data_IF_483286141838
#
_entry.id   IF_483286141838
#
_cell.length_a   1.000
_cell.length_b   1.000
_cell.length_c   1.000
_cell.angle_alpha   90.00
_cell.angle_beta   90.00
_cell.angle_gamma   90.00
#
_symmetry.space_group_name_H-M   'P 1'
#
loop_
_entity.id
_entity.type
_entity.pdbx_description
1 polymer ?
#
# COMPACT_ATOMS: atom_id res chain seq x y z
N UNK A 1 -45.45 52.26 -28.37
CA UNK A 1 -44.45 52.45 -28.07
C UNK A 1 -43.86 51.15 -27.56
N UNK A 2 -43.24 49.82 -27.45
CA UNK A 2 -42.75 49.16 -27.01
C UNK A 2 -41.87 49.38 -25.79
N UNK A 3 -41.86 48.70 -24.19
CA UNK A 3 -41.30 48.59 -23.43
C UNK A 3 -40.52 47.47 -23.72
N UNK A 4 -39.09 47.28 -24.14
CA UNK A 4 -37.88 46.59 -24.00
C UNK A 4 -37.78 45.46 -22.27
N UNK A 5 -38.15 44.74 -22.10
CA UNK A 5 -37.80 44.03 -20.76
C UNK A 5 -36.84 42.99 -21.52
N UNK A 6 -35.99 43.40 -21.41
CA UNK A 6 -34.70 42.45 -22.01
C UNK A 6 -34.53 42.08 -20.41
N UNK A 7 -34.82 40.56 -20.66
CA UNK A 7 -34.73 39.37 -19.74
C UNK A 7 -33.08 39.16 -19.87
N UNK A 8 -32.89 39.21 -18.36
CA UNK A 8 -31.48 38.67 -18.40
C UNK A 8 -30.84 37.78 -19.16
N UNK A 9 -29.74 38.22 -19.81
CA UNK A 9 -29.15 36.95 -20.74
C UNK A 9 -28.41 36.07 -19.52
N UNK A 10 -29.21 34.83 -19.72
CA UNK A 10 -28.22 33.24 -19.14
C UNK A 10 -26.95 33.39 -19.30
N UNK A 11 -26.18 34.21 -20.09
CA UNK A 11 -24.66 34.35 -19.69
C UNK A 11 -24.44 34.98 -18.66
N UNK A 12 -24.91 36.09 -18.51
CA UNK A 12 -24.58 37.06 -17.17
C UNK A 12 -25.33 36.32 -15.97
N UNK A 13 -25.61 35.79 -15.63
CA UNK A 13 -26.50 34.73 -14.45
C UNK A 13 -24.84 33.82 -14.46
N UNK A 14 -24.11 33.26 -15.46
CA UNK A 14 -22.90 32.14 -15.49
C UNK A 14 -21.90 32.82 -15.14
N UNK A 15 -21.60 33.73 -14.61
CA UNK A 15 -20.30 34.11 -14.15
C UNK A 15 -19.78 33.73 -13.06
N UNK A 16 -20.73 33.25 -11.84
CA UNK A 16 -20.40 32.77 -10.35
C UNK A 16 -20.77 31.28 -10.71
N UNK A 17 -21.06 30.40 -11.52
CA UNK A 17 -20.98 28.97 -11.73
C UNK A 17 -20.21 27.98 -11.75
N UNK A 18 -19.77 28.39 -12.68
CA UNK A 18 -18.51 26.89 -13.52
C UNK A 18 -17.57 27.09 -12.45
N UNK A 19 -16.97 28.14 -11.19
CA UNK A 19 -16.27 27.92 -10.56
C UNK A 19 -16.69 26.71 -9.44
N UNK A 20 -17.83 27.40 -8.96
CA UNK A 20 -18.61 26.42 -8.00
C UNK A 20 -18.91 24.84 -8.58
N UNK A 21 -19.19 24.34 -9.93
CA UNK A 21 -19.55 23.67 -10.31
C UNK A 21 -17.79 22.47 -10.63
N UNK A 22 -17.05 23.86 -11.25
CA UNK A 22 -15.65 23.22 -11.00
C UNK A 22 -15.22 22.56 -9.82
N UNK A 23 -15.20 23.58 -8.80
CA UNK A 23 -14.98 22.49 -7.46
C UNK A 23 -15.93 21.22 -6.96
N UNK A 24 -17.17 21.34 -7.18
CA UNK A 24 -17.75 20.33 -7.15
C UNK A 24 -17.54 19.23 -7.85
N UNK A 25 -17.31 19.41 -8.85
CA UNK A 25 -16.45 18.06 -9.82
C UNK A 25 -15.76 17.86 -9.63
N UNK A 26 -14.34 18.79 -9.34
CA UNK A 26 -13.27 18.35 -8.76
C UNK A 26 -13.24 17.24 -7.04
N UNK A 27 -14.15 17.35 -6.59
CA UNK A 27 -14.16 16.78 -5.01
C UNK A 27 -15.05 15.64 -5.64
N UNK A 28 -16.12 15.66 -6.69
CA UNK A 28 -16.37 14.49 -6.70
C UNK A 28 -15.93 13.41 -7.64
N UNK A 29 -14.88 13.56 -8.00
CA UNK A 29 -13.19 13.16 -8.63
C UNK A 29 -12.73 12.63 -7.73
N UNK A 30 -12.18 13.47 -7.18
CA UNK A 30 -11.46 13.44 -5.78
C UNK A 30 -12.31 11.95 -4.72
N UNK A 31 -13.78 11.91 -4.36
CA UNK A 31 -14.50 11.29 -3.77
C UNK A 31 -14.34 10.29 -4.57
N UNK A 32 -14.60 9.87 -6.06
CA UNK A 32 -14.49 8.31 -6.71
C UNK A 32 -13.24 7.97 -6.69
N UNK A 33 -12.12 8.99 -6.45
CA UNK A 33 -10.84 8.59 -6.57
C UNK A 33 -10.39 7.41 -4.98
N UNK A 34 -11.24 8.58 -3.94
CA UNK A 34 -10.62 8.10 -2.62
C UNK A 34 -11.58 6.78 -2.58
N UNK A 35 -12.84 6.59 -3.02
CA UNK A 35 -13.76 4.90 -3.14
C UNK A 35 -12.98 4.07 -3.96
N UNK A 36 -12.35 4.12 -5.06
CA UNK A 36 -11.90 3.17 -6.06
C UNK A 36 -10.60 2.74 -5.22
N UNK A 37 -9.48 3.42 -4.62
CA UNK A 37 -8.71 3.61 -3.44
C UNK A 37 -8.92 2.63 -2.67
N UNK A 38 -10.16 2.70 -1.71
CA UNK A 38 -10.82 2.06 -0.44
C UNK A 38 -11.14 0.58 -1.21
N UNK A 39 -11.90 0.51 -2.52
CA UNK A 39 -12.12 -1.01 -3.27
C UNK A 39 -11.21 -1.72 -3.79
N UNK A 40 -9.89 -0.83 -4.02
CA UNK A 40 -8.59 -1.50 -4.77
C UNK A 40 -8.13 -2.26 -3.26
N UNK A 41 -8.15 -1.34 -2.08
CA UNK A 41 -7.61 -1.65 -0.59
C UNK A 41 -8.45 -3.09 -0.16
N UNK A 42 -9.89 -3.15 -0.17
CA UNK A 42 -10.50 -4.46 -0.33
C UNK A 42 -9.83 -5.59 -0.52
N UNK A 43 -9.24 -5.50 -1.75
CA UNK A 43 -8.84 -6.68 -2.31
C UNK A 43 -7.12 -6.86 -1.84
N UNK A 44 -6.89 -6.28 -0.83
CA UNK A 44 -5.38 -6.53 -0.51
C UNK A 44 -5.97 -7.09 1.09
N UNK A 45 -7.25 -6.53 1.80
CA UNK A 45 -7.39 -7.32 3.25
C UNK A 45 -7.53 -7.95 2.81
N UNK A 46 -7.33 -9.72 2.77
CA UNK A 46 -7.90 -10.72 2.86
C UNK A 46 -7.60 -11.05 4.16
N UNK A 47 -7.84 -10.29 4.96
CA UNK A 47 -7.61 -10.49 6.93
C UNK A 47 -8.81 -9.45 7.29
N UNK A 48 -9.10 -8.89 6.87
CA UNK A 48 -10.07 -7.48 7.05
C UNK A 48 -11.33 -9.06 7.01
N UNK A 49 -12.26 -9.32 8.26
CA UNK A 49 -13.53 -9.61 9.09
C UNK A 49 -14.45 -8.95 8.10
N UNK A 50 -15.69 -9.25 6.92
CA UNK A 50 -16.74 -8.36 6.20
C UNK A 50 -17.14 -7.60 7.31
N UNK A 51 -17.59 -7.06 8.64
CA UNK A 51 -17.88 -6.69 9.89
C UNK A 51 -16.98 -5.69 9.11
N UNK A 52 -16.00 -5.24 9.60
CA UNK A 52 -14.71 -4.37 9.88
C UNK A 52 -15.00 -3.98 8.07
N UNK A 53 -14.73 -4.35 7.24
CA UNK A 53 -15.00 -3.73 5.86
C UNK A 53 -16.53 -3.05 5.72
N UNK A 54 -17.33 -3.04 6.17
CA UNK A 54 -19.21 -3.05 6.01
C UNK A 54 -18.88 -1.57 6.87
N UNK A 55 -18.12 -1.79 8.39
CA UNK A 55 -18.08 -0.52 8.69
C UNK A 55 -17.28 0.11 8.18
N UNK A 56 -16.13 0.43 7.94
CA UNK A 56 -15.22 1.37 7.28
C UNK A 56 -16.46 2.05 5.64
N UNK A 57 -17.13 1.24 4.90
CA UNK A 57 -17.68 1.86 4.59
C UNK A 57 -18.90 2.26 4.15
N UNK A 58 -19.69 2.01 5.30
CA UNK A 58 -20.99 3.17 6.10
C UNK A 58 -19.57 4.52 6.56
N UNK A 59 -19.11 4.45 7.43
CA UNK A 59 -18.44 5.54 7.76
C UNK A 59 -18.01 6.35 6.68
N UNK A 60 -17.44 5.67 5.19
CA UNK A 60 -16.80 6.58 4.15
C UNK A 60 -18.00 7.29 3.41
N UNK A 61 -19.28 6.33 3.54
CA UNK A 61 -20.53 7.07 2.76
C UNK A 61 -21.46 8.38 4.25
N UNK A 62 -20.73 7.89 5.21
CA UNK A 62 -21.71 9.00 6.23
C UNK A 62 -20.86 9.86 5.76
N UNK A 63 -19.60 10.38 5.83
CA UNK A 63 -18.51 11.44 5.62
C UNK A 63 -18.55 12.60 4.55
N UNK A 64 -19.42 11.31 3.39
CA UNK A 64 -19.69 12.11 2.10
C UNK A 64 -20.94 12.49 2.27
N UNK A 65 -21.66 11.94 2.61
CA UNK A 65 -23.17 12.17 3.07
C UNK A 65 -23.09 13.93 3.90
N UNK A 66 -22.37 13.96 4.74
CA UNK A 66 -21.94 14.82 5.49
C UNK A 66 -21.23 16.33 4.96
N UNK A 67 -20.95 15.89 3.72
CA UNK A 67 -19.76 16.65 2.87
C UNK A 67 -18.39 16.81 3.43
N UNK A 68 -18.28 16.07 4.33
CA UNK A 68 -16.66 16.03 4.91
C UNK A 68 -15.58 15.41 3.73
N UNK A 69 -14.81 16.16 4.08
CA UNK A 69 -13.59 15.64 3.17
C UNK A 69 -13.43 13.91 3.04
N UNK A 70 -13.21 13.67 2.14
CA UNK A 70 -12.66 12.15 2.02
C UNK A 70 -11.74 11.44 3.09
N UNK A 71 -11.94 10.45 4.02
CA UNK A 71 -11.32 10.02 5.31
C UNK A 71 -9.98 9.70 4.59
N UNK A 72 -9.43 9.41 3.21
CA UNK A 72 -8.19 9.58 2.23
C UNK A 72 -7.98 10.66 1.65
N UNK A 73 -7.25 11.07 1.73
CA UNK A 73 -7.09 12.34 0.99
C UNK A 73 -6.29 11.81 -0.58
N UNK A 74 -6.70 11.63 -2.01
CA UNK A 74 -6.19 11.24 -3.20
C UNK A 74 -4.77 12.21 -3.22
N UNK A 75 -3.94 12.17 -3.90
CA UNK A 75 -2.94 12.50 -4.55
C UNK A 75 -3.29 13.01 -5.70
N UNK A 76 -2.13 13.84 -6.57
CA UNK A 76 -2.11 13.75 -7.91
C UNK A 76 -1.99 12.61 -8.68
N UNK A 77 -1.16 11.84 -8.06
CA UNK A 77 -0.99 10.40 -9.08
C UNK A 77 -2.11 9.71 -8.91
N UNK A 78 -2.94 9.49 -7.50
CA UNK A 78 -3.83 8.81 -7.22
C UNK A 78 -4.92 9.23 -8.44
N UNK A 79 -5.14 10.68 -8.48
CA UNK A 79 -6.19 10.87 -9.60
C UNK A 79 -5.67 10.61 -10.96
N UNK A 80 -4.38 10.70 -10.94
CA UNK A 80 -3.91 10.21 -12.37
C UNK A 80 -4.19 8.73 -13.01
N UNK A 81 -3.93 7.89 -11.66
CA UNK A 81 -3.45 6.66 -11.95
C UNK A 81 -5.30 5.94 -12.27
N UNK A 82 -6.25 6.73 -11.70
CA UNK A 82 -7.59 6.58 -11.48
C UNK A 82 -8.37 7.27 -12.80
N UNK A 83 -7.19 7.83 -13.60
CA UNK A 83 -8.18 9.07 -14.87
C UNK A 83 -9.37 8.05 -15.92
N UNK A 84 -8.95 7.35 -16.12
CA UNK A 84 -10.12 6.90 -17.56
C UNK A 84 -11.22 6.35 -16.66
N UNK A 85 -11.18 6.22 -15.15
CA UNK A 85 -12.50 5.52 -14.23
C UNK A 85 -13.20 6.84 -13.90
N UNK A 86 -13.02 7.93 -14.01
CA UNK A 86 -13.26 8.88 -13.71
C UNK A 86 -13.62 10.07 -14.77
N UNK A 87 -12.82 9.44 -15.90
CA UNK A 87 -12.88 10.61 -17.06
C UNK A 87 -14.24 11.16 -17.45
N UNK A 88 -15.67 9.51 -17.18
CA UNK A 88 -16.89 10.13 -17.87
C UNK A 88 -17.51 10.71 -16.81
N UNK A 89 -16.87 11.03 -15.65
CA UNK A 89 -17.40 12.40 -14.51
C UNK A 89 -17.46 13.64 -15.41
N UNK A 90 -16.43 14.17 -16.30
CA UNK A 90 -16.20 15.13 -16.50
C UNK A 90 -17.05 15.47 -18.18
N UNK A 91 -17.62 16.38 -18.06
CA UNK A 91 -18.65 16.83 -19.00
C UNK A 91 -17.74 17.26 -20.13
N UNK A 92 -18.25 17.30 -21.69
CA UNK A 92 -17.65 17.77 -22.47
C UNK A 92 -17.77 19.79 -22.87
N UNK A 93 -17.56 19.92 -21.27
CA UNK A 93 -17.63 21.09 -21.91
C UNK A 93 -16.50 22.50 -21.68
N UNK A 94 -16.25 22.92 -22.48
CA UNK A 94 -14.54 23.76 -22.76
C UNK A 94 -14.43 24.16 -21.73
N UNK A 95 -15.22 25.45 -21.14
CA UNK A 95 -15.43 25.89 -20.06
C UNK A 95 -14.94 25.98 -18.89
N UNK A 96 -15.67 24.78 -18.60
CA UNK A 96 -16.21 24.25 -16.75
C UNK A 96 -14.40 23.14 -16.94
N UNK A 97 -13.91 22.38 -17.97
CA UNK A 97 -12.78 21.83 -18.38
C UNK A 97 -11.44 22.92 -18.06
N UNK A 98 -12.08 24.23 -18.60
CA UNK A 98 -10.78 24.71 -18.76
C UNK A 98 -10.64 25.83 -16.90
N UNK A 99 -12.02 25.59 -16.34
CA UNK A 99 -11.71 25.84 -14.78
C UNK A 99 -11.39 24.90 -14.03
N UNK A 100 -11.44 23.81 -14.17
CA UNK A 100 -11.30 22.42 -13.19
C UNK A 100 -9.56 22.43 -14.01
N UNK A 101 -9.27 22.42 -14.57
CA UNK A 101 -7.45 22.71 -14.93
C UNK A 101 -7.02 24.08 -14.31
N UNK A 102 -7.71 24.85 -14.08
CA UNK A 102 -7.18 26.26 -12.97
C UNK A 102 -7.00 25.47 -12.07
N UNK A 103 -7.98 24.93 -11.55
CA UNK A 103 -8.22 24.78 -9.69
C UNK A 103 -7.39 23.47 -9.17
N UNK A 104 -7.48 22.49 -10.35
CA UNK A 104 -6.10 21.24 -9.89
C UNK A 104 -4.17 22.02 -10.32
N UNK A 105 -4.59 23.35 -11.10
CA UNK A 105 -2.86 23.49 -10.96
C UNK A 105 -2.37 24.37 -9.61
N UNK A 106 -3.96 25.10 -8.84
CA UNK A 106 -3.65 25.48 -7.69
C UNK A 106 -3.52 24.78 -6.43
N UNK A 107 -4.41 23.53 -6.74
CA UNK A 107 -4.66 22.91 -5.36
C UNK A 107 -3.13 21.78 -5.98
N UNK A 108 -2.99 21.56 -6.70
CA UNK A 108 -1.99 20.07 -7.09
C UNK A 108 -0.36 20.76 -8.27
N UNK A 109 0.64 20.58 -7.33
CA UNK A 109 1.47 20.66 -8.07
C UNK A 109 2.28 19.47 -9.03
N UNK A 110 2.24 19.59 -10.07
CA UNK A 110 2.42 18.68 -11.07
C UNK A 110 3.38 19.20 -12.59
N UNK A 111 3.94 18.09 -13.36
CA UNK A 111 4.79 18.36 -14.52
C UNK A 111 4.02 17.96 -15.41
N UNK A 112 4.13 18.19 -16.84
CA UNK A 112 3.12 17.60 -17.65
C UNK A 112 3.10 16.77 -17.81
N UNK A 113 4.71 15.90 -18.32
CA UNK A 113 5.46 14.57 -18.72
C UNK A 113 4.77 13.78 -17.30
N UNK A 114 3.88 13.62 -16.27
CA UNK A 114 3.62 13.10 -15.15
C UNK A 114 2.09 13.03 -14.90
N UNK A 115 1.28 13.57 -16.05
CA UNK A 115 0.08 13.35 -15.91
C UNK A 115 -0.25 12.99 -17.48
N UNK A 116 -0.21 11.87 -18.40
CA UNK A 116 -1.13 11.79 -19.29
C UNK A 116 -2.18 11.75 -19.38
N UNK A 117 -2.80 10.57 -18.44
CA UNK A 117 -3.93 10.32 -18.53
C UNK A 117 -5.24 11.45 -18.33
N UNK A 118 -4.89 12.47 -17.11
CA UNK A 118 -5.76 13.36 -16.52
C UNK A 118 -5.92 14.37 -18.05
N UNK A 119 -4.79 14.81 -18.60
CA UNK A 119 -4.52 15.37 -20.15
C UNK A 119 -5.59 14.58 -20.74
N UNK A 120 -5.70 13.59 -21.30
CA UNK A 120 -6.48 12.97 -21.97
C UNK A 120 -8.39 13.50 -21.50
N UNK A 121 -8.45 12.73 -19.83
CA UNK A 121 -9.48 12.85 -19.47
C UNK A 121 -9.97 14.29 -18.97
N UNK A 122 -9.72 15.49 -18.72
CA UNK A 122 -9.69 16.73 -19.13
C UNK A 122 -9.97 17.35 -20.08
N UNK A 123 -9.06 16.58 -21.77
CA UNK A 123 -9.41 17.66 -22.82
C UNK A 123 -8.41 18.58 -22.76
N UNK A 124 -7.15 18.80 -21.90
CA UNK A 124 -6.14 19.51 -21.78
C UNK A 124 -5.19 19.80 -23.17
N UNK A 125 -4.94 18.85 -24.07
CA UNK A 125 -4.99 18.93 -25.61
C UNK A 125 -5.77 19.42 -26.42
N UNK A 126 -6.97 19.37 -25.96
CA UNK A 126 -7.48 20.04 -27.03
C UNK A 126 -7.60 21.68 -27.59
N UNK A 127 -7.46 21.87 -28.68
CA UNK A 127 -7.52 23.78 -28.70
C UNK A 127 -8.52 24.47 -27.98
N UNK A 128 -9.60 23.83 -28.35
CA UNK A 128 -11.51 24.49 -27.99
C UNK A 128 -10.54 24.52 -26.05
N UNK A 129 -10.27 24.01 -24.77
CA UNK A 129 -10.04 23.98 -23.82
C UNK A 129 -9.00 25.20 -23.69
N UNK A 130 -7.60 24.70 -24.37
CA UNK A 130 -6.82 25.94 -24.54
C UNK A 130 -6.89 27.49 -24.59
N UNK A 131 -8.02 27.81 -25.29
CA UNK A 131 -8.66 28.43 -26.05
C UNK A 131 -9.54 29.36 -25.11
N UNK A 132 -10.38 28.58 -24.29
CA UNK A 132 -11.41 28.95 -23.29
C UNK A 132 -10.20 29.58 -21.72
N UNK A 133 -9.39 28.43 -21.98
CA UNK A 133 -8.22 28.79 -20.38
C UNK A 133 -7.53 30.33 -20.74
N UNK A 134 -6.62 30.45 -22.10
CA UNK A 134 -6.70 31.96 -22.20
C UNK A 134 -7.70 32.93 -22.30
N UNK A 135 -9.24 32.90 -22.33
CA UNK A 135 -10.00 33.85 -22.51
C UNK A 135 -10.19 34.27 -21.42
N UNK A 136 -10.29 33.09 -20.27
CA UNK A 136 -11.02 33.45 -18.65
C UNK A 136 -9.99 33.81 -18.33
N UNK A 137 -8.52 33.63 -18.06
CA UNK A 137 -7.75 33.32 -17.22
C UNK A 137 -6.48 34.58 -17.59
N UNK A 138 -6.58 34.71 -18.91
CA UNK A 138 -5.22 35.80 -19.80
C UNK A 138 -3.80 35.07 -19.48
N UNK A 139 -3.89 33.65 -19.31
CA UNK A 139 -2.87 33.26 -18.96
C UNK A 139 -2.45 31.91 -20.03
N UNK A 140 -1.13 31.35 -20.09
CA UNK A 140 -1.24 30.16 -21.53
C UNK A 140 -1.63 28.88 -20.15
N UNK A 141 -2.37 27.71 -20.77
CA UNK A 141 -2.13 26.44 -20.08
C UNK A 141 -0.87 26.23 -19.94
N UNK A 142 0.33 26.87 -20.50
CA UNK A 142 1.58 25.98 -19.60
C UNK A 142 1.80 26.49 -18.51
N UNK A 143 1.60 27.51 -17.53
CA UNK A 143 1.39 27.99 -16.42
C UNK A 143 0.93 27.46 -15.44
N UNK A 144 0.21 26.16 -15.61
CA UNK A 144 -0.30 25.47 -14.67
C UNK A 144 0.96 24.56 -14.63
N UNK A 145 2.08 23.87 -15.56
CA UNK A 145 2.99 23.25 -15.11
C UNK A 145 3.79 23.70 -14.69
N UNK A 146 4.86 22.84 -13.42
CA UNK A 146 6.15 22.89 -12.97
C UNK A 146 7.23 22.88 -13.91
N UNK A 147 8.42 23.64 -14.28
CA UNK A 147 9.12 23.71 -15.02
C UNK A 147 10.15 22.54 -14.89
N UNK A 148 10.38 22.61 -13.42
CA UNK A 148 11.71 21.25 -13.03
C UNK A 148 11.04 21.08 -11.76
N UNK A 149 11.60 19.55 -11.36
CA UNK A 149 11.42 18.99 -9.94
C UNK A 149 12.84 18.93 -9.36
N UNK A 150 13.46 19.41 -8.30
CA UNK A 150 14.46 19.20 -7.80
C UNK A 150 14.91 18.49 -7.64
N UNK A 151 16.32 17.81 -7.62
CA UNK A 151 17.01 16.21 -7.35
C UNK A 151 17.19 15.78 -6.20
N UNK A 152 16.67 16.47 -5.23
CA UNK A 152 16.42 16.12 -3.71
C UNK A 152 14.67 15.94 -3.25
N UNK A 153 13.97 16.75 -4.27
CA UNK A 153 12.46 16.27 -4.42
C UNK A 153 12.30 14.86 -4.80
N UNK A 154 13.48 14.42 -5.83
CA UNK A 154 13.42 13.11 -6.68
C UNK A 154 14.04 12.06 -5.63
N UNK A 155 14.91 12.32 -4.92
CA UNK A 155 15.04 11.29 -3.59
C UNK A 155 14.07 11.30 -2.89
N UNK A 156 13.24 12.05 -2.07
CA UNK A 156 12.42 11.43 -1.40
C UNK A 156 11.13 11.06 -1.92
N UNK A 157 11.17 11.90 -3.49
CA UNK A 157 9.91 10.99 -4.47
C UNK A 157 9.76 9.86 -4.82
N UNK A 158 11.24 8.86 -4.89
CA UNK A 158 11.72 7.81 -5.30
C UNK A 158 11.37 6.85 -3.68
N UNK A 159 12.18 7.75 -2.48
CA UNK A 159 11.43 6.70 -1.40
C UNK A 159 9.89 7.04 -1.25
N UNK A 160 9.01 7.77 -1.66
CA UNK A 160 7.97 7.94 -0.96
C UNK A 160 7.50 6.92 -2.47
N UNK A 161 7.62 7.00 -3.27
CA UNK A 161 7.52 5.67 -4.53
C UNK A 161 7.70 4.05 -3.77
N UNK A 162 8.67 4.16 -3.17
CA UNK A 162 8.85 2.68 -2.99
C UNK A 162 7.83 2.09 -1.51
N UNK A 163 7.87 3.02 -1.18
CA UNK A 163 6.87 3.08 0.70
C UNK A 163 5.76 2.99 -0.32
N UNK A 164 4.92 3.86 -1.55
CA UNK A 164 3.96 3.73 -2.07
C UNK A 164 3.73 2.24 -2.76
N UNK A 165 4.98 1.99 -3.57
CA UNK A 165 5.01 0.73 -4.16
C UNK A 165 4.65 -0.21 -3.41
N UNK A 166 5.07 -0.67 -2.40
CA UNK A 166 4.84 -1.41 -1.36
C UNK A 166 3.35 -1.13 -0.79
N UNK A 167 2.60 -0.45 -0.32
CA UNK A 167 1.31 -0.31 0.11
C UNK A 167 0.48 -0.47 -1.15
N UNK A 168 0.90 -1.03 -2.31
CA UNK A 168 -0.12 -1.25 -3.58
C UNK A 168 0.58 -2.22 -4.47
N UNK A 169 1.23 -3.12 -3.63
CA UNK A 169 1.40 -4.53 -4.03
C UNK A 169 0.47 -5.01 -4.14
N UNK A 170 0.17 -6.17 -5.40
CA UNK A 170 -0.98 -7.25 -5.26
C UNK A 170 -1.03 -7.97 -3.80
N UNK A 171 -1.97 -8.41 -3.44
CA UNK A 171 -1.96 -9.29 -2.43
C UNK A 171 -0.72 -10.30 -1.91
N UNK A 172 -1.13 -11.32 -3.16
CA UNK A 172 0.48 -12.67 -3.35
C UNK A 172 1.25 -11.65 -2.93
N UNK A 173 1.78 -10.94 -3.66
CA UNK A 173 3.21 -10.32 -3.47
C UNK A 173 3.75 -9.73 -2.25
N UNK A 174 2.66 -9.35 -1.21
CA UNK A 174 2.57 -8.91 -0.16
C UNK A 174 2.66 -10.04 0.70
N UNK A 175 2.01 -11.03 0.90
CA UNK A 175 2.28 -12.26 1.44
C UNK A 175 3.39 -13.01 1.48
N UNK A 176 4.04 -13.27 0.07
CA UNK A 176 5.10 -13.67 -0.51
C UNK A 176 6.38 -12.74 0.23
N UNK A 177 6.27 -11.99 -0.07
CA UNK A 177 7.50 -10.87 0.64
C UNK A 177 7.49 -11.04 1.88
N UNK A 178 6.58 -10.86 2.86
CA UNK A 178 6.31 -10.93 4.40
C UNK A 178 7.31 -12.13 4.66
N UNK A 179 6.49 -12.95 3.86
CA UNK A 179 6.56 -15.04 4.24
C UNK A 179 8.02 -15.10 4.13
N UNK A 180 8.97 -14.49 3.06
CA UNK A 180 9.97 -14.67 2.56
C UNK A 180 10.73 -14.47 3.21
N UNK A 181 10.66 -13.37 3.78
CA UNK A 181 11.54 -12.14 4.66
C UNK A 181 11.71 -12.96 6.19
N UNK A 182 10.36 -13.41 6.47
CA UNK A 182 10.04 -14.22 7.80
C UNK A 182 11.08 -15.20 8.34
N UNK A 183 10.81 -16.05 7.04
CA UNK A 183 11.96 -17.31 7.18
C UNK A 183 13.03 -16.73 6.66
N UNK A 184 13.70 -16.30 5.86
CA UNK A 184 14.93 -15.98 5.30
C UNK A 184 15.58 -15.52 6.03
N UNK A 185 15.25 -14.48 7.44
CA UNK A 185 15.50 -13.54 7.94
C UNK A 185 16.51 -14.25 9.24
N UNK A 186 15.65 -15.39 9.80
CA UNK A 186 15.84 -16.44 10.79
C UNK A 186 16.74 -17.63 10.73
N UNK A 187 16.77 -17.90 9.39
CA UNK A 187 17.06 -19.25 8.80
C UNK A 187 18.67 -19.29 8.37
N UNK A 188 18.88 -17.89 7.79
CA UNK A 188 20.55 -17.61 7.52
C UNK A 188 21.25 -17.68 8.51
N UNK A 189 21.23 -17.58 9.27
CA UNK A 189 22.23 -17.34 10.55
C UNK A 189 22.26 -18.99 11.42
N UNK A 190 20.79 -19.11 11.66
CA UNK A 190 20.62 -20.38 12.34
C UNK A 190 20.72 -21.26 11.79
N UNK A 191 20.97 -21.79 10.41
CA UNK A 191 20.63 -23.08 10.00
C UNK A 191 22.44 -24.02 9.48
N UNK A 192 23.18 -22.92 9.42
CA UNK A 192 24.40 -23.13 9.33
C UNK A 192 25.36 -23.22 10.55
N UNK A 193 25.01 -22.47 11.75
CA UNK A 193 25.59 -22.87 12.54
C UNK A 193 25.04 -24.15 13.43
N UNK A 194 23.83 -24.60 13.07
CA UNK A 194 23.13 -26.11 13.28
C UNK A 194 24.04 -26.84 12.45
N UNK A 195 24.06 -26.62 11.60
CA UNK A 195 24.65 -27.88 10.90
C UNK A 195 26.45 -27.80 11.00
N UNK A 196 27.00 -26.94 11.25
CA UNK A 196 28.44 -27.00 11.68
C UNK A 196 28.24 -27.72 12.59
N UNK A 197 27.58 -28.47 13.60
CA UNK A 197 28.11 -29.27 14.21
C UNK A 197 27.65 -30.52 13.78
N UNK A 198 26.92 -31.14 12.78
CA UNK A 198 26.45 -32.08 12.29
C UNK A 198 26.87 -32.68 10.96
N UNK A 199 27.71 -31.93 10.27
CA UNK A 199 28.90 -32.26 9.52
C UNK A 199 28.07 -32.06 7.78
N UNK A 200 28.31 -31.36 6.70
CA UNK A 200 28.13 -31.00 5.45
C UNK A 200 26.91 -32.08 4.67
N UNK A 201 27.33 -33.24 4.91
CA UNK A 201 26.84 -34.32 4.18
C UNK A 201 25.34 -34.78 4.64
N UNK A 202 25.31 -35.08 6.06
CA UNK A 202 24.33 -35.18 6.90
C UNK A 202 23.44 -33.95 6.98
N UNK A 203 23.88 -32.88 7.22
CA UNK A 203 23.32 -31.42 6.64
C UNK A 203 22.02 -31.23 5.48
N UNK A 204 23.42 -31.67 4.35
CA UNK A 204 22.29 -31.84 3.16
C UNK A 204 21.26 -32.50 3.35
N UNK A 205 21.33 -33.72 3.45
CA UNK A 205 20.41 -35.08 3.46
C UNK A 205 19.45 -34.65 4.22
N UNK A 206 19.39 -34.00 5.74
CA UNK A 206 18.14 -33.42 6.31
C UNK A 206 17.59 -32.48 5.97
N UNK A 207 18.27 -31.56 5.06
CA UNK A 207 17.50 -30.14 4.51
C UNK A 207 16.70 -30.95 3.58
N UNK A 208 17.37 -31.46 2.50
CA UNK A 208 16.61 -32.29 1.39
C UNK A 208 15.41 -32.65 1.86
N UNK A 209 15.20 -33.48 2.83
CA UNK A 209 14.04 -34.60 3.65
C UNK A 209 13.35 -33.35 3.87
N UNK A 210 13.28 -32.36 4.60
CA UNK A 210 12.68 -31.39 5.91
C UNK A 210 12.41 -30.46 4.16
N UNK A 211 12.93 -30.35 3.80
CA UNK A 211 12.76 -29.76 2.63
C UNK A 211 11.22 -29.96 1.75
N UNK A 212 11.60 -31.13 1.30
CA UNK A 212 10.19 -32.18 0.68
C UNK A 212 8.96 -31.93 1.19
N UNK A 213 9.26 -32.32 3.03
CA UNK A 213 8.56 -32.31 3.51
C UNK A 213 7.48 -30.97 3.55
N UNK A 214 8.25 -30.06 3.99
CA UNK A 214 7.63 -28.69 3.79
C UNK A 214 6.85 -28.20 2.44
N UNK A 215 7.20 -28.33 1.79
CA UNK A 215 6.85 -28.24 0.18
C UNK A 215 5.48 -28.81 0.62
N UNK A 216 5.69 -30.40 0.55
CA UNK A 216 4.21 -30.95 0.40
C UNK A 216 2.89 -30.62 1.17
N UNK A 217 3.44 -29.77 1.95
CA UNK A 217 2.23 -29.83 3.48
C UNK A 217 2.15 -28.41 2.70
N UNK A 218 3.05 -27.61 2.39
CA UNK A 218 2.76 -26.34 1.97
C UNK A 218 1.25 -26.23 0.43
N UNK A 219 1.84 -27.45 -0.66
CA UNK A 219 1.18 -27.91 -1.32
C UNK A 219 -0.17 -28.34 -1.13
N UNK A 220 -0.51 -28.92 0.06
CA UNK A 220 -2.08 -29.73 0.53
C UNK A 220 -2.56 -28.62 1.07
N UNK A 221 -1.82 -27.35 1.94
CA UNK A 221 -2.68 -26.53 2.38
C UNK A 221 -3.29 -25.56 1.58
N UNK A 222 -2.75 -25.12 0.60
CA UNK A 222 -2.78 -24.05 -0.71
C UNK A 222 -3.85 -24.74 -1.45
N UNK A 223 -3.77 -26.35 -1.59
CA UNK A 223 -4.77 -26.74 -2.53
C UNK A 223 -5.96 -26.75 -1.65
N UNK A 224 -6.12 -27.07 -0.44
CA UNK A 224 -7.18 -27.14 0.97
C UNK A 224 -7.70 -25.74 0.98
N UNK A 225 -7.12 -24.88 1.05
CA UNK A 225 -6.95 -23.22 0.77
C UNK A 225 -8.32 -22.46 -0.52
N UNK A 226 -7.49 -23.08 -1.33
CA UNK A 226 -8.18 -22.38 -2.94
C UNK A 226 -9.50 -23.31 -3.29
N UNK A 227 -9.78 -24.33 -2.60
CA UNK A 227 -11.26 -25.61 -2.86
C UNK A 227 -11.99 -25.18 -2.08
N UNK A 228 -11.54 -24.59 -0.63
CA UNK A 228 -12.58 -24.19 0.14
C UNK A 228 -13.04 -22.82 -0.31
N UNK A 229 -14.58 -22.62 -0.65
CA UNK A 229 -15.23 -21.52 -0.99
C UNK A 229 -15.71 -20.37 0.08
N UNK A 230 -15.44 -20.73 1.30
CA UNK A 230 -15.54 -19.95 2.87
C UNK A 230 -14.01 -19.00 3.06
N UNK A 231 -13.10 -19.79 2.71
CA UNK A 231 -11.96 -18.66 2.61
C UNK A 231 -12.49 -18.04 1.23
N UNK A 232 -12.09 -18.25 -0.31
CA UNK A 232 -12.48 -17.28 -1.33
C UNK A 232 -13.20 -16.92 -1.38
N UNK A 233 -14.32 -16.74 -1.03
CA UNK A 233 -15.54 -15.89 -0.66
C UNK A 233 -15.71 -15.14 0.72
N UNK A 234 -16.17 -15.83 1.52
CA UNK A 234 -16.13 -14.88 3.32
C UNK A 234 -15.18 -14.84 3.45
N UNK A 235 -14.14 -14.43 3.16
CA UNK A 235 -12.99 -14.05 4.29
C UNK A 235 -12.84 -14.69 5.52
N UNK A 236 -12.54 -15.80 5.78
CA UNK A 236 -12.58 -16.85 6.42
C UNK A 236 -11.31 -16.90 7.16
N UNK A 237 -10.91 -17.33 8.78
CA UNK A 237 -9.53 -17.83 8.65
C UNK A 237 -9.41 -18.84 8.93
N UNK A 238 -8.36 -19.37 9.24
CA UNK A 238 -7.87 -21.01 9.40
C UNK A 238 -8.49 -21.79 10.16
N UNK A 239 -8.50 -21.04 11.16
CA UNK A 239 -9.14 -21.94 12.72
C UNK A 239 -10.80 -22.65 11.98
N UNK A 240 -11.49 -21.43 11.13
CA UNK A 240 -12.68 -21.97 10.63
C UNK A 240 -12.61 -22.71 9.14
N UNK A 241 -11.77 -23.03 8.41
CA UNK A 241 -11.04 -23.93 7.98
C UNK A 241 -10.74 -25.38 8.73
N UNK A 242 -10.05 -25.34 9.81
CA UNK A 242 -9.58 -26.43 10.75
C UNK A 242 -11.09 -27.06 11.26
N UNK A 243 -12.28 -26.40 11.75
CA UNK A 243 -13.29 -26.41 12.34
C UNK A 243 -14.30 -27.21 11.08
N UNK A 244 -14.34 -26.68 9.52
CA UNK A 244 -15.00 -26.80 8.50
C UNK A 244 -14.61 -29.04 8.16
N UNK A 245 -13.15 -29.15 8.42
CA UNK A 245 -12.48 -30.65 8.39
C UNK A 245 -12.24 -31.41 9.25
N UNK A 246 -11.92 -30.79 10.81
CA UNK A 246 -11.84 -31.90 12.31
C UNK A 246 -12.55 -31.30 12.90
N UNK A 247 -13.74 -30.17 13.02
CA UNK A 247 -14.32 -30.01 14.11
C UNK A 247 -14.16 -28.83 14.77
N UNK A 248 -14.97 -28.76 16.45
CA UNK A 248 -14.40 -27.58 16.52
C UNK A 248 -13.46 -27.87 17.65
N UNK A 249 -13.11 -28.79 18.39
CA UNK A 249 -11.95 -29.51 18.93
C UNK A 249 -10.64 -29.57 18.22
N UNK A 250 -10.33 -29.26 16.88
CA UNK A 250 -9.47 -29.61 15.93
C UNK A 250 -9.17 -27.82 15.73
N UNK A 251 -10.22 -27.29 15.59
CA UNK A 251 -10.01 -25.49 15.66
C UNK A 251 -9.34 -24.95 16.86
N UNK A 252 -9.44 -25.70 17.78
CA UNK A 252 -9.33 -24.84 19.41
C UNK A 252 -8.03 -25.39 19.59
N UNK A 253 -7.51 -26.75 19.52
CA UNK A 253 -6.02 -27.41 19.43
C UNK A 253 -5.02 -26.44 18.46
N UNK A 254 -5.39 -26.68 17.24
CA UNK A 254 -4.83 -25.69 16.03
C UNK A 254 -4.34 -24.32 16.86
N UNK A 255 -5.64 -23.13 17.34
CA UNK A 255 -5.03 -22.09 17.68
C UNK A 255 -4.40 -22.23 19.03
N UNK A 256 -4.59 -23.34 19.80
CA UNK A 256 -4.12 -23.22 20.63
C UNK A 256 -2.54 -23.58 20.61
N UNK A 257 -1.85 -23.99 19.59
CA UNK A 257 -0.46 -24.54 19.08
C UNK A 257 0.14 -23.22 18.19
N UNK A 258 -0.79 -22.94 17.71
CA UNK A 258 -0.48 -21.04 16.64
C UNK A 258 0.30 -20.09 17.70
N UNK A 259 -0.91 -19.83 18.92
CA UNK A 259 -0.79 -18.71 19.80
C UNK A 259 0.52 -19.36 20.39
N UNK A 260 0.78 -20.68 20.97
CA UNK A 260 2.29 -21.09 21.84
C UNK A 260 3.31 -20.75 20.47
N UNK A 261 3.65 -21.31 19.49
CA UNK A 261 4.40 -21.03 18.20
C UNK A 261 4.46 -19.60 18.44
N UNK A 262 3.35 -18.10 18.51
CA UNK A 262 4.06 -17.22 18.40
C UNK A 262 4.76 -16.96 19.65
N UNK A 263 4.02 -16.93 20.65
CA UNK A 263 4.68 -16.65 22.09
C UNK A 263 5.87 -17.12 22.02
N UNK A 264 6.76 -18.11 21.78
CA UNK A 264 7.50 -18.95 21.71
C UNK A 264 8.63 -17.89 20.67
N UNK A 265 8.63 -17.65 19.31
CA UNK A 265 8.87 -17.18 18.19
C UNK A 265 8.83 -15.77 19.02
N UNK A 266 8.20 -14.97 19.51
CA UNK A 266 8.43 -13.75 20.09
C UNK A 266 9.50 -13.73 20.97
N UNK A 267 9.41 -14.54 21.81
CA UNK A 267 10.38 -14.48 23.02
C UNK A 267 11.95 -15.21 22.13
N UNK A 268 12.01 -15.80 21.19
CA UNK A 268 13.17 -15.92 20.35
C UNK A 268 13.85 -14.83 20.02
N UNK A 269 13.06 -13.90 19.25
CA UNK A 269 13.26 -12.66 18.72
C UNK A 269 13.55 -11.51 19.81
N UNK A 270 12.90 -11.42 20.96
CA UNK A 270 13.33 -10.77 21.92
C UNK A 270 14.89 -10.58 22.46
N UNK A 271 15.25 -12.28 22.51
CA UNK A 271 16.57 -12.55 22.87
C UNK A 271 17.29 -12.49 22.06
N UNK A 272 17.09 -12.99 21.08
CA UNK A 272 18.11 -12.82 19.24
C UNK A 272 18.62 -11.24 19.19
N UNK A 273 17.52 -10.53 19.61
CA UNK A 273 17.87 -9.27 19.19
C UNK A 273 18.49 -8.24 20.31
N UNK A 274 18.27 -8.37 21.54
CA UNK A 274 18.88 -8.09 22.50
C UNK A 274 20.24 -8.24 22.69
N UNK A 275 20.67 -9.92 22.70
CA UNK A 275 21.60 -10.17 23.25
C UNK A 275 22.82 -9.79 21.56
N UNK A 276 22.55 -9.58 20.50
CA UNK A 276 23.45 -8.81 19.27
C UNK A 276 23.30 -7.89 19.78
N UNK A 277 22.73 -6.73 20.10
CA UNK A 277 22.60 -5.61 20.39
C UNK A 277 23.41 -4.75 21.43
N UNK A 278 23.42 -6.04 22.39
CA UNK A 278 24.34 -5.59 23.98
C UNK A 278 25.72 -5.89 23.42
N UNK A 279 25.89 -6.82 22.60
CA UNK A 279 27.44 -7.16 21.93
C UNK A 279 27.93 -5.80 21.21
N UNK A 280 26.67 -5.21 20.89
CA UNK A 280 27.34 -4.42 19.66
C UNK A 280 27.77 -2.99 20.07
N UNK A 281 26.76 -2.70 21.31
CA UNK A 281 26.35 -1.52 21.76
C UNK A 281 26.78 -1.31 23.37
N UNK A 282 27.39 -0.45 24.19
CA UNK A 282 27.84 -0.59 25.40
C UNK A 282 25.88 0.00 26.21
N UNK A 283 25.20 -0.97 25.68
CA UNK A 283 23.56 -0.62 26.33
C UNK A 283 23.51 -2.30 26.62
N UNK A 284 22.85 -2.43 27.76
CA UNK A 284 22.37 -3.54 28.74
C UNK A 284 21.61 -4.26 27.73
N UNK A 285 21.51 -5.64 27.38
CA UNK A 285 20.27 -6.72 27.12
C UNK A 285 19.10 -6.17 27.19
N UNK A 286 18.38 -5.80 28.63
CA UNK A 286 17.38 -5.77 29.19
C UNK A 286 16.73 -4.00 28.65
N UNK A 287 17.63 -3.03 28.25
CA UNK A 287 16.72 -1.98 27.83
C UNK A 287 16.48 -2.24 26.70
N UNK A 288 17.51 -2.66 25.61
CA UNK A 288 16.97 -3.21 24.48
C UNK A 288 15.28 -4.16 24.39
N UNK A 289 15.31 -4.86 24.96
CA UNK A 289 14.19 -5.48 25.42
C UNK A 289 13.06 -5.02 25.22
N UNK A 290 13.22 -3.85 26.43
CA UNK A 290 12.46 -2.94 27.21
C UNK A 290 12.38 -2.15 25.62
N UNK A 291 12.84 -1.55 25.30
CA UNK A 291 12.42 -1.09 23.88
C UNK A 291 11.45 -1.43 22.90
N UNK A 292 12.07 -2.57 22.43
CA UNK A 292 11.41 -3.81 21.76
C UNK A 292 9.71 -3.68 22.19
N UNK A 293 9.72 -3.97 23.55
CA UNK A 293 8.37 -4.20 23.84
C UNK A 293 7.56 -3.03 24.23
N UNK A 294 8.25 -1.53 24.28
CA UNK A 294 7.39 -0.58 23.98
C UNK A 294 7.03 -0.01 22.70
N UNK A 295 7.83 -0.46 21.51
CA UNK A 295 7.72 -0.69 19.92
C UNK A 295 6.18 -1.42 19.77
N UNK A 296 6.61 -2.59 20.41
CA UNK A 296 5.48 -3.68 19.70
C UNK A 296 4.38 -3.34 20.85
N UNK A 297 4.21 -2.52 21.83
CA UNK A 297 2.60 -1.52 22.36
C UNK A 297 2.41 -0.71 21.56
N UNK A 298 3.19 -0.16 20.99
CA UNK A 298 2.95 0.86 20.36
C UNK A 298 2.23 0.78 18.70
N UNK A 299 2.87 -0.06 18.32
CA UNK A 299 1.86 -0.64 17.14
C UNK A 299 0.88 -1.52 17.10
N UNK A 300 0.79 -2.19 18.26
CA UNK A 300 -0.51 -2.84 18.31
C UNK A 300 -1.75 -2.12 19.01
N UNK A 301 -1.22 -0.44 19.51
CA UNK A 301 -2.04 0.66 19.79
C UNK A 301 -2.97 1.17 19.04
N UNK A 302 -2.05 1.04 17.77
CA UNK A 302 -2.34 2.07 16.86
C UNK A 302 -3.65 1.39 16.16
N UNK A 303 -3.85 0.07 16.16
CA UNK A 303 -4.72 -0.60 15.13
C UNK A 303 -4.87 -0.92 13.84
N UNK A 304 -3.53 -0.40 13.35
CA UNK A 304 -3.41 -0.38 11.99
C UNK A 304 -2.46 -1.60 11.06
N UNK A 305 -3.05 -2.59 10.43
CA UNK A 305 -2.15 -3.83 10.06
C UNK A 305 -1.49 -3.26 8.96
N UNK A 306 -1.85 -2.22 8.45
CA UNK A 306 -1.13 -1.29 7.29
C UNK A 306 0.37 -0.78 7.94
N UNK A 307 0.34 0.11 8.39
CA UNK A 307 1.68 0.42 9.31
C UNK A 307 2.51 -0.99 9.69
N UNK A 308 2.36 -2.01 10.22
CA UNK A 308 2.68 -3.27 10.79
C UNK A 308 3.39 -3.80 9.31
N UNK A 309 2.43 -4.06 8.47
CA UNK A 309 3.04 -4.62 7.17
C UNK A 309 4.13 -4.28 6.70
N UNK A 310 3.35 -2.70 6.38
CA UNK A 310 4.67 -1.62 6.05
C UNK A 310 6.45 -1.87 6.34
N UNK A 311 5.66 -1.58 8.03
CA UNK A 311 7.02 -1.94 8.45
C UNK A 311 7.92 -2.82 8.37
N UNK A 312 7.36 -3.96 8.51
CA UNK A 312 7.85 -5.35 8.42
C UNK A 312 8.64 -5.23 6.79
N UNK A 313 8.07 -5.01 5.91
CA UNK A 313 8.49 -5.51 4.62
C UNK A 313 9.85 -4.04 4.25
N UNK A 314 9.83 -2.91 4.84
CA UNK A 314 11.03 -1.88 5.01
C UNK A 314 12.02 -2.64 5.81
N UNK A 315 11.46 -3.14 7.16
CA UNK A 315 13.03 -4.21 7.91
C UNK A 315 13.28 -5.37 6.99
N UNK A 316 12.25 -6.00 6.41
CA UNK A 316 12.69 -7.34 5.40
C UNK A 316 13.75 -6.81 3.80
N UNK A 317 13.49 -5.87 3.30
CA UNK A 317 14.33 -5.04 2.55
C UNK A 317 15.57 -4.53 2.94
N UNK A 318 15.87 -4.06 3.59
CA UNK A 318 16.87 -3.41 4.59
C UNK A 318 17.76 -4.75 4.67
N UNK A 319 17.39 -5.88 5.11
CA UNK A 319 17.61 -7.04 5.71
C UNK A 319 18.32 -8.08 4.46
N UNK A 320 17.59 -7.94 3.72
CA UNK A 320 17.96 -8.73 2.09
C UNK A 320 18.81 -7.71 1.62
N UNK A 321 18.62 -6.47 1.28
CA UNK A 321 19.88 -5.62 0.96
C UNK A 321 21.35 -6.38 1.29
N UNK A 322 21.03 -6.03 2.98
CA UNK A 322 22.60 -5.86 3.29
C UNK A 322 23.58 -7.84 3.49
N UNK A 323 21.83 -8.62 3.18
CA UNK A 323 22.67 -9.82 2.97
C UNK A 323 23.34 -10.15 1.81
N UNK A 324 22.52 -9.73 0.79
CA UNK A 324 23.06 -9.52 -0.72
C UNK A 324 24.20 -8.88 -0.70
N UNK A 325 24.63 -7.42 -0.16
CA UNK A 325 25.94 -7.13 -0.43
C UNK A 325 26.57 -8.23 0.09
N UNK A 326 26.76 -8.48 1.24
CA UNK A 326 27.88 -9.46 2.37
C UNK A 326 28.03 -10.80 1.80
N UNK A 327 26.99 -11.04 0.76
CA UNK A 327 27.10 -11.95 -0.33
C UNK A 327 28.11 -11.92 -1.34
N UNK A 328 27.74 -10.90 -1.68
CA UNK A 328 28.65 -10.14 -2.83
C UNK A 328 30.09 -9.99 -2.52
N UNK A 329 30.31 -9.40 -1.22
CA UNK A 329 31.92 -8.76 -0.89
C UNK A 329 32.55 -10.57 -0.32
N UNK A 330 31.37 -10.93 0.38
CA UNK A 330 31.99 -12.38 0.28
C UNK A 330 32.68 -13.13 -0.66
N UNK A 331 31.48 -13.42 -1.71
CA UNK A 331 32.41 -14.14 -3.45
C UNK A 331 33.59 -12.98 -3.57
N UNK A 332 33.57 -11.68 -3.61
CA UNK A 332 34.50 -11.32 -3.69
C UNK A 332 35.80 -11.82 -3.33
N UNK A 333 35.43 -12.21 -2.20
CA UNK A 333 37.09 -12.54 -0.98
C UNK A 333 37.24 -13.68 -1.08
N UNK A 334 36.71 -14.85 -1.84
CA UNK A 334 36.60 -15.92 -1.95
C UNK A 334 38.33 -16.67 -2.57
N UNK A 335 39.00 -16.55 -1.96
CA UNK A 335 40.58 -17.58 -2.02
C UNK A 335 40.20 -19.17 -2.63
N UNK A 336 39.91 -19.02 -3.78
CA UNK A 336 40.21 -20.41 -4.01
C UNK A 336 41.33 -21.00 -3.69
N UNK A 337 42.19 -21.52 -1.68
CA UNK A 337 42.93 -22.05 -1.84
C UNK A 337 43.05 -23.15 -2.65
N UNK A 338 44.54 -23.86 -2.84
CA UNK A 338 44.58 -24.86 -3.44
C UNK A 338 44.87 -25.85 -2.52
#
# INVERSE_FOLDING_TARGET
>A
MPTDDELFTSSEVLGGFPAKRARLLLFQIESRTAYLMMQSRRTVDLYLTEEIAEQQELAFFEALAQGREPPVRPTIRDLERYAPQWQALVPPNQILQATLAHLLGQKYHFAQRDIPHIREAVGLDTEGVQQAFQRQYLQSLDTIYIRRVGLLEWMRWQWNKLSGWLEHLPPFWTAYALTFTEIVGASIFALPIALAGVGPLAGVVVLVVMGVINVLTIAAMAEAVTRSGSIRYQGSYLGRLVQDYLGRPGSILLTTMVVTICVIALLAYYIGFSLTLDGATAIPAEVWAGLLFLLGVYFVRRKNLHATISSALVVGAINLGLILILSVLALGHVRLEH
#
